data_IF_959069848275
#
_entry.id   IF_959069848275
#
_cell.length_a   1.000
_cell.length_b   1.000
_cell.length_c   1.000
_cell.angle_alpha   90.00
_cell.angle_beta   90.00
_cell.angle_gamma   90.00
#
_symmetry.space_group_name_H-M   'P 1'
#
loop_
_entity.id
_entity.type
_entity.pdbx_description
1 polymer ?
#
# COMPACT_ATOMS: atom_id res chain seq x y z
N UNK A 1 8.61 -2.35 -13.87
CA UNK A 1 8.36 -1.60 -12.21
C UNK A 1 9.34 -0.84 -12.09
N UNK A 2 10.80 -1.14 -11.94
CA UNK A 2 11.61 -0.40 -11.53
C UNK A 2 12.18 0.44 -12.33
N UNK A 3 11.38 0.74 -13.38
CA UNK A 3 11.84 1.91 -14.60
C UNK A 3 10.87 2.95 -14.20
N UNK A 4 9.97 2.31 -13.34
CA UNK A 4 8.62 3.73 -12.87
C UNK A 4 8.46 4.21 -11.63
N UNK A 5 9.35 3.27 -10.74
CA UNK A 5 9.81 4.03 -9.52
C UNK A 5 10.89 3.87 -9.16
N UNK A 6 12.16 5.00 -9.57
CA UNK A 6 13.53 5.18 -9.05
C UNK A 6 13.92 4.44 -7.87
N UNK A 7 14.79 3.68 -7.57
CA UNK A 7 15.30 3.57 -6.04
C UNK A 7 13.86 2.61 -5.21
N UNK A 8 13.75 2.27 -6.02
CA UNK A 8 12.62 1.10 -5.11
C UNK A 8 13.28 0.02 -5.23
N UNK A 9 14.03 -0.70 -5.35
CA UNK A 9 14.79 -1.86 -5.41
C UNK A 9 15.78 -1.65 -4.07
N UNK A 10 15.48 -3.30 -3.23
CA UNK A 10 16.37 -3.55 -2.48
C UNK A 10 16.46 -4.93 -2.67
N UNK A 11 17.90 -4.70 -2.32
CA UNK A 11 18.98 -6.05 -3.24
C UNK A 11 19.79 -6.13 -1.59
N UNK A 12 19.85 -7.41 -1.59
CA UNK A 12 21.08 -7.69 -0.57
C UNK A 12 20.42 -8.88 0.63
N UNK A 13 19.06 -9.01 0.27
CA UNK A 13 17.92 -9.49 1.57
C UNK A 13 18.09 -10.92 1.44
N UNK A 14 18.58 -11.63 0.12
CA UNK A 14 18.36 -13.26 -0.30
C UNK A 14 18.53 -14.01 0.93
N UNK A 15 19.87 -13.63 1.82
CA UNK A 15 20.49 -14.49 2.93
C UNK A 15 19.57 -14.38 4.03
N UNK A 16 18.66 -13.37 4.36
CA UNK A 16 17.72 -13.50 5.40
C UNK A 16 16.52 -14.28 4.78
N UNK A 17 16.21 -14.70 3.62
CA UNK A 17 15.08 -15.28 3.50
C UNK A 17 15.07 -16.38 3.91
N UNK A 18 16.04 -17.21 4.38
CA UNK A 18 16.16 -18.15 4.50
C UNK A 18 16.13 -18.60 6.46
N UNK A 19 16.11 -17.69 6.96
CA UNK A 19 16.02 -17.53 7.76
C UNK A 19 14.94 -17.15 9.00
N UNK A 20 14.06 -16.73 8.19
CA UNK A 20 12.73 -15.93 8.60
C UNK A 20 11.90 -17.17 8.37
N UNK A 21 10.63 -17.25 9.59
CA UNK A 21 9.96 -17.97 9.23
C UNK A 21 8.34 -17.01 9.15
N UNK A 22 7.07 -17.42 8.16
CA UNK A 22 5.86 -16.92 7.62
C UNK A 22 5.59 -17.93 7.76
N UNK A 23 3.71 -17.60 8.14
CA UNK A 23 2.95 -18.73 7.45
C UNK A 23 3.00 -19.22 6.16
N UNK A 24 3.42 -18.06 4.78
CA UNK A 24 3.13 -18.25 3.96
C UNK A 24 5.14 -18.29 3.42
N UNK A 25 5.88 -19.12 3.43
CA UNK A 25 7.48 -19.70 3.15
C UNK A 25 7.63 -18.13 2.03
N UNK A 26 6.59 -18.25 0.71
CA UNK A 26 6.98 -17.49 -0.38
C UNK A 26 6.79 -16.05 -0.06
N UNK A 27 6.41 -15.33 1.63
CA UNK A 27 6.10 -14.42 1.75
C UNK A 27 7.29 -13.59 2.51
N UNK A 28 7.82 -14.10 2.40
CA UNK A 28 9.59 -14.58 3.65
C UNK A 28 10.64 -12.88 2.80
N UNK A 29 11.16 -13.28 1.14
CA UNK A 29 11.44 -12.11 0.48
C UNK A 29 10.97 -10.93 0.91
N UNK A 30 9.47 -11.01 0.57
CA UNK A 30 8.70 -9.25 1.20
C UNK A 30 9.14 -9.11 2.67
N UNK A 31 9.58 -9.88 3.52
CA UNK A 31 9.17 -9.60 5.04
C UNK A 31 11.20 -9.28 4.67
N UNK A 32 11.97 -9.73 4.02
CA UNK A 32 13.14 -9.65 4.34
C UNK A 32 13.66 -8.81 3.77
N UNK A 33 13.25 -8.18 2.37
CA UNK A 33 13.37 -6.69 1.95
C UNK A 33 12.41 -5.77 2.64
N UNK A 34 11.94 -5.82 3.35
CA UNK A 34 11.07 -4.75 4.35
C UNK A 34 12.46 -4.53 5.57
N UNK A 35 13.01 -5.85 6.08
CA UNK A 35 14.34 -5.25 7.15
C UNK A 35 15.38 -4.79 6.58
N UNK A 36 15.77 -5.20 5.71
CA UNK A 36 17.54 -4.58 4.64
C UNK A 36 17.06 -3.35 4.33
N UNK A 37 15.08 -2.54 3.91
CA UNK A 37 14.92 -1.46 3.22
C UNK A 37 14.85 -0.63 4.30
N UNK A 38 14.64 -1.33 5.83
CA UNK A 38 14.45 -0.98 7.27
C UNK A 38 12.87 0.14 7.02
N UNK A 39 11.90 -0.65 6.70
CA UNK A 39 10.67 -0.27 6.51
C UNK A 39 9.81 0.03 8.03
N UNK A 40 9.22 0.61 8.11
CA UNK A 40 8.26 0.60 9.02
C UNK A 40 7.07 0.01 8.96
N UNK A 41 6.78 0.04 7.86
CA UNK A 41 5.26 -1.29 7.55
C UNK A 41 5.32 -2.04 6.40
N UNK A 42 4.75 -2.75 6.33
CA UNK A 42 4.57 -3.51 4.82
C UNK A 42 2.88 -3.49 4.52
N UNK A 43 2.68 -2.59 3.49
CA UNK A 43 1.19 -2.58 2.77
C UNK A 43 0.45 -3.61 2.23
N UNK A 44 -0.18 -4.40 2.76
CA UNK A 44 -1.02 -5.71 1.59
C UNK A 44 -2.02 -5.94 2.19
N UNK A 45 -2.89 -6.53 1.51
CA UNK A 45 -4.13 -7.10 1.70
C UNK A 45 -4.51 -8.49 2.01
N UNK A 46 -3.18 -9.09 2.26
CA UNK A 46 -3.08 -10.39 3.44
C UNK A 46 -2.43 -10.45 4.35
N UNK A 47 -2.86 -9.66 5.07
CA UNK A 47 -2.31 -9.23 6.48
C UNK A 47 -2.30 -10.45 7.69
N UNK A 48 -3.10 -11.58 7.05
CA UNK A 48 -2.58 -12.76 7.94
C UNK A 48 -1.45 -13.64 7.58
N UNK A 49 -1.01 -13.20 6.37
CA UNK A 49 0.83 -13.39 6.02
C UNK A 49 1.33 -13.07 6.60
N UNK A 50 0.91 -11.69 7.59
CA UNK A 50 1.96 -11.07 8.15
C UNK A 50 2.17 -10.82 9.72
N UNK A 51 2.00 -12.03 10.49
CA UNK A 51 1.39 -11.99 11.69
C UNK A 51 1.98 -10.99 12.37
N UNK A 52 1.42 -10.05 13.58
CA UNK A 52 2.60 -9.61 14.45
C UNK A 52 2.93 -9.62 15.42
N UNK A 53 3.14 -11.03 15.57
CA UNK A 53 3.99 -11.72 16.55
C UNK A 53 5.28 -12.12 16.05
N UNK A 54 5.33 -12.30 14.75
CA UNK A 54 6.63 -12.54 13.87
C UNK A 54 7.01 -11.04 13.46
N UNK A 55 6.62 -10.04 13.11
CA UNK A 55 6.63 -8.96 12.87
C UNK A 55 7.52 -7.54 13.70
N UNK A 56 6.80 -7.94 15.00
CA UNK A 56 7.22 -7.23 16.29
C UNK A 56 8.73 -7.52 16.42
N UNK A 57 9.25 -8.66 16.19
CA UNK A 57 11.04 -8.69 16.44
C UNK A 57 11.38 -7.31 15.68
N UNK A 58 11.07 -7.06 14.45
CA UNK A 58 12.01 -6.12 13.64
C UNK A 58 11.11 -4.61 13.58
N UNK A 59 10.62 -4.40 14.45
CA UNK A 59 9.60 -3.01 14.41
C UNK A 59 9.11 -2.71 13.25
N UNK A 60 8.40 -3.66 12.53
CA UNK A 60 7.19 -3.49 11.37
C UNK A 60 6.28 -4.40 11.93
N UNK A 61 5.05 -3.06 11.07
CA UNK A 61 3.74 -3.65 10.54
C UNK A 61 3.21 -4.00 9.79
N UNK A 62 2.13 -4.88 9.73
CA UNK A 62 1.33 -5.21 8.59
C UNK A 62 0.18 -3.92 8.42
N UNK A 63 0.00 -3.86 7.59
CA UNK A 63 -1.17 -3.21 7.08
C UNK A 63 -1.97 -2.80 6.11
N UNK A 64 -3.25 -2.84 6.12
CA UNK A 64 -4.21 -3.09 5.06
C UNK A 64 -4.35 -1.70 4.25
N UNK A 65 -3.82 -1.56 2.70
CA UNK A 65 -4.26 -0.52 2.05
C UNK A 65 -5.09 0.69 2.21
N UNK A 66 -6.34 0.15 2.35
CA UNK A 66 -7.39 1.22 3.07
C UNK A 66 -7.11 1.86 4.60
N UNK A 67 -6.47 0.98 5.31
CA UNK A 67 -6.26 1.56 6.54
C UNK A 67 -5.18 2.65 6.51
N UNK A 68 -4.15 2.26 5.45
CA UNK A 68 -2.47 3.08 5.32
C UNK A 68 -3.24 4.56 4.73
N UNK A 69 -3.80 4.35 3.79
CA UNK A 69 -4.75 5.41 2.88
C UNK A 69 -5.75 6.38 3.90
N UNK A 70 -6.13 6.23 4.65
CA UNK A 70 -7.09 6.53 5.65
C UNK A 70 -6.19 7.36 7.00
N UNK A 71 -4.89 6.77 7.14
CA UNK A 71 -4.09 7.19 8.04
C UNK A 71 -3.34 8.44 7.21
N UNK A 72 -3.07 8.64 5.96
CA UNK A 72 -2.75 9.27 5.22
C UNK A 72 -3.15 10.52 4.85
N UNK A 73 -4.52 10.33 4.90
CA UNK A 73 -5.38 11.21 5.07
C UNK A 73 -5.52 12.21 6.23
N UNK A 74 -5.28 11.25 7.38
CA UNK A 74 -5.35 12.17 8.73
C UNK A 74 -3.83 12.99 8.87
N UNK A 75 -2.73 12.57 8.46
CA UNK A 75 -1.83 13.36 8.52
C UNK A 75 -1.41 14.31 7.44
N UNK A 76 -1.87 14.28 5.80
CA UNK A 76 -2.10 15.55 4.66
C UNK A 76 -3.14 15.12 4.04
N UNK A 77 -4.33 15.55 4.40
CA UNK A 77 -5.88 15.26 3.60
C UNK A 77 -5.57 15.88 2.05
N UNK A 78 -4.77 17.22 2.23
CA UNK A 78 -4.34 17.62 0.69
C UNK A 78 -3.42 17.37 -0.48
N UNK A 79 -2.31 16.10 0.08
CA UNK A 79 -1.49 15.72 -0.32
C UNK A 79 -2.62 14.22 -0.54
N UNK A 80 -3.38 13.51 -0.25
CA UNK A 80 -3.86 12.37 -0.38
C UNK A 80 -4.83 12.84 -1.55
N UNK A 81 -5.87 13.98 -1.80
CA UNK A 81 -6.76 13.96 -2.58
C UNK A 81 -6.28 14.97 -3.86
N UNK A 82 -5.15 15.48 -4.11
CA UNK A 82 -4.23 15.39 -5.32
C UNK A 82 -3.60 14.50 -5.93
N UNK A 83 -3.21 13.13 -4.51
CA UNK A 83 -2.84 11.92 -5.44
C UNK A 83 -3.75 11.39 -5.87
N UNK A 84 -4.63 11.36 -5.19
CA UNK A 84 -5.85 10.84 -5.91
C UNK A 84 -6.86 11.23 -7.41
N UNK A 85 -6.41 12.80 -7.84
CA UNK A 85 -6.65 13.23 -8.83
C UNK A 85 -5.40 12.84 -9.63
N UNK A 86 -4.78 13.08 -9.07
CA UNK A 86 -3.50 12.45 -10.42
C UNK A 86 -3.56 11.53 -10.91
N UNK A 87 -4.00 10.00 -9.98
CA UNK A 87 -3.83 8.72 -10.12
C UNK A 87 -4.89 8.43 -11.28
N UNK A 88 -6.01 9.05 -11.21
CA UNK A 88 -7.59 8.78 -11.92
C UNK A 88 -7.29 9.65 -13.16
N UNK A 89 -6.87 10.60 -13.49
CA UNK A 89 -5.99 11.58 -14.45
C UNK A 89 -5.03 10.47 -15.30
N UNK A 90 -4.66 9.98 -14.71
CA UNK A 90 -3.70 8.81 -15.66
C UNK A 90 -4.41 7.65 -16.21
N UNK A 91 -5.52 7.43 -15.58
CA UNK A 91 -6.18 6.42 -16.40
C UNK A 91 -6.84 6.63 -17.78
N UNK A 92 -6.24 6.79 -18.79
CA UNK A 92 -6.54 7.55 -19.82
C UNK A 92 -6.78 6.37 -21.29
N UNK A 93 -7.36 4.78 -20.97
CA UNK A 93 -7.58 3.70 -21.01
C UNK A 93 -8.24 2.79 -20.62
N UNK A 94 -9.71 2.49 -20.24
CA UNK A 94 -10.17 3.29 -20.53
C UNK A 94 -10.20 5.00 -19.06
N UNK A 95 -10.90 6.14 -20.39
CA UNK A 95 -10.65 7.19 -18.91
C UNK A 95 -11.99 6.81 -17.83
N UNK A 96 -12.08 7.64 -16.91
CA UNK A 96 -12.80 7.19 -15.55
C UNK A 96 -12.98 8.47 -14.97
N UNK A 97 -14.82 8.64 -14.76
CA UNK A 97 -14.68 10.02 -14.40
C UNK A 97 -14.61 9.37 -12.76
N UNK A 98 -14.78 10.78 -11.61
CA UNK A 98 -14.55 11.07 -10.41
C UNK A 98 -15.40 9.81 -9.69
N UNK A 99 -17.12 9.71 -9.93
CA UNK A 99 -17.60 8.84 -9.71
C UNK A 99 -17.01 7.40 -9.72
N UNK A 100 -17.31 7.31 -10.88
CA UNK A 100 -16.35 5.58 -11.64
C UNK A 100 -15.12 5.35 -10.86
N UNK A 101 -14.21 6.36 -10.53
CA UNK A 101 -13.22 5.75 -10.09
C UNK A 101 -13.05 5.95 -7.89
N UNK A 102 -13.50 6.08 -7.47
CA UNK A 102 -14.32 6.04 -6.55
C UNK A 102 -15.03 5.02 -6.19
N UNK A 103 -16.20 4.39 -7.17
CA UNK A 103 -16.37 3.26 -7.11
C UNK A 103 -15.37 2.10 -8.17
N UNK A 104 -14.47 2.49 -8.31
CA UNK A 104 -13.52 1.46 -8.87
C UNK A 104 -12.44 1.21 -7.28
N UNK A 105 -12.18 2.16 -6.80
CA UNK A 105 -11.47 2.00 -5.44
C UNK A 105 -12.42 1.06 -3.88
N UNK A 106 -13.88 1.29 -4.59
CA UNK A 106 -14.63 0.93 -3.27
C UNK A 106 -14.92 -0.91 -3.71
N UNK A 107 -15.05 -1.27 -4.57
CA UNK A 107 -15.12 -2.78 -5.57
C UNK A 107 -13.50 -3.29 -5.26
N UNK A 108 -12.24 -2.28 -5.10
CA UNK A 108 -11.13 -2.83 -4.77
C UNK A 108 -10.93 -3.17 -3.07
N UNK A 109 -11.66 -2.74 -2.36
CA UNK A 109 -12.04 -3.19 -0.92
C UNK A 109 -11.40 -2.00 -0.17
N UNK A 110 -11.50 -0.68 -0.91
CA UNK A 110 -11.10 0.29 -0.41
C UNK A 110 -12.00 1.52 0.42
N UNK A 111 -12.99 0.98 1.54
CA UNK A 111 -14.05 1.56 1.58
C UNK A 111 -14.09 2.46 2.47
N UNK A 112 -13.09 2.83 3.52
CA UNK A 112 -12.77 3.95 3.99
C UNK A 112 -12.24 5.31 3.59
N UNK A 113 -11.07 4.87 2.67
CA UNK A 113 -10.54 5.38 1.68
C UNK A 113 -11.91 6.29 0.55
N UNK A 114 -12.69 5.44 0.36
CA UNK A 114 -13.91 6.36 -0.83
C UNK A 114 -14.85 6.71 0.22
N UNK A 115 -15.03 6.75 1.44
CA UNK A 115 -15.34 7.75 2.19
C UNK A 115 -15.04 9.07 2.61
N UNK A 116 -13.73 9.13 2.73
CA UNK A 116 -12.79 10.13 2.82
C UNK A 116 -12.72 10.81 1.44
N UNK A 117 -13.08 10.36 0.23
CA UNK A 117 -12.84 10.93 -0.95
C UNK A 117 -14.16 11.68 -1.95
N UNK A 118 -15.40 10.66 -1.11
CA UNK A 118 -16.79 11.16 -1.48
C UNK A 118 -16.89 12.40 -1.21
N UNK A 119 -16.25 13.31 -0.25
CA UNK A 119 -17.15 14.87 0.03
C UNK A 119 -15.77 15.44 -1.32
N UNK A 120 -15.03 15.04 -1.69
CA UNK A 120 -13.96 15.87 -2.82
C UNK A 120 -14.37 14.81 -4.07
N UNK A 121 -15.24 14.76 -4.76
CA UNK A 121 -15.35 13.83 -5.75
C UNK A 121 -15.55 15.00 -6.64
N UNK A 122 -15.99 16.16 -6.54
CA UNK A 122 -16.12 17.34 -7.57
C UNK A 122 -14.26 17.91 -8.20
N UNK A 123 -13.11 17.32 -7.26
CA UNK A 123 -12.15 17.85 -7.31
C UNK A 123 -11.03 16.94 -7.79
N UNK A 124 -11.35 15.50 -7.46
CA UNK A 124 -10.43 14.55 -8.09
C UNK A 124 -10.47 14.33 -9.27
#
# INVERSE_FOLDING_TARGET
MEEAVPDCLITGYEALTEALTLPDPDDRHVLAAAIVGKCSAIITRNVRDFPRATLASYDIEAMHPDDFIHHQVGLDRAAVIVSARNCRMRLRNPPSSAEQYVETLRRQGLPKTCAELAEYVSII
#
